data_IF_109276098998
#
_entry.id   IF_109276098998
#
_cell.length_a   1.000
_cell.length_b   1.000
_cell.length_c   1.000
_cell.angle_alpha   90.00
_cell.angle_beta   90.00
_cell.angle_gamma   90.00
#
_symmetry.space_group_name_H-M   'P 1'
#
loop_
_entity.id
_entity.type
_entity.pdbx_description
1 polymer ?
#
# COMPACT_ATOMS: atom_id res chain seq x y z
N UNK A 1 16.33 7.16 -2.16
CA UNK A 1 17.59 5.97 -1.69
C UNK A 1 16.74 5.43 -0.48
N UNK A 2 16.17 4.08 -0.99
CA UNK A 2 15.93 2.69 0.11
C UNK A 2 16.44 3.22 1.24
N UNK A 3 15.49 3.10 2.84
CA UNK A 3 16.10 3.21 3.94
C UNK A 3 16.66 1.49 4.39
N UNK A 4 16.92 0.42 3.65
CA UNK A 4 16.21 -0.62 3.86
C UNK A 4 17.95 -1.03 3.77
N UNK A 5 18.40 -1.79 4.29
CA UNK A 5 20.37 -2.36 3.82
C UNK A 5 19.80 -3.92 3.94
N UNK A 6 20.26 -4.91 3.51
CA UNK A 6 20.60 -5.81 3.27
C UNK A 6 21.58 -7.00 4.40
N UNK A 7 20.44 -7.83 4.92
CA UNK A 7 21.02 -8.52 6.18
C UNK A 7 21.79 -9.76 5.98
N UNK A 8 20.70 -10.58 5.28
CA UNK A 8 20.98 -11.75 4.41
C UNK A 8 20.39 -11.83 3.45
N UNK A 9 21.40 -12.87 2.68
CA UNK A 9 20.95 -13.35 0.89
C UNK A 9 20.94 -14.87 1.14
N UNK A 10 19.98 -15.55 0.31
CA UNK A 10 20.35 -16.80 -0.19
C UNK A 10 19.78 -17.28 -1.38
N UNK A 11 20.33 -17.82 -2.26
CA UNK A 11 19.84 -18.64 -3.60
C UNK A 11 19.62 -19.54 -3.33
N UNK A 12 18.89 -20.20 -3.83
CA UNK A 12 18.48 -22.00 -4.45
C UNK A 12 17.87 -22.24 -5.78
N UNK A 13 18.21 -22.37 -6.50
CA UNK A 13 17.84 -22.86 -8.22
C UNK A 13 16.79 -21.64 -8.72
N UNK A 14 15.59 -21.46 -8.60
CA UNK A 14 14.35 -20.34 -9.13
C UNK A 14 14.41 -19.73 -8.01
N UNK A 15 14.58 -19.76 -6.62
CA UNK A 15 14.01 -18.97 -5.75
C UNK A 15 15.62 -17.94 -4.73
N UNK A 16 15.35 -16.67 -4.90
CA UNK A 16 15.67 -15.91 -4.27
C UNK A 16 15.45 -15.17 -2.84
N UNK A 17 16.18 -15.47 -1.67
CA UNK A 17 15.80 -14.67 -0.57
C UNK A 17 16.57 -13.81 0.00
N UNK A 18 16.13 -12.70 0.30
CA UNK A 18 17.24 -11.87 0.68
C UNK A 18 15.68 -11.16 1.77
N UNK A 19 16.94 -10.58 3.24
CA UNK A 19 16.33 -10.14 4.53
C UNK A 19 17.14 -8.67 4.81
N UNK A 20 15.93 -7.69 4.83
CA UNK A 20 16.46 -6.74 4.89
C UNK A 20 15.98 -5.98 6.29
N UNK A 21 17.13 -5.03 6.93
CA UNK A 21 16.81 -4.35 8.16
C UNK A 21 16.65 -2.83 8.04
N UNK A 22 15.87 -1.37 8.70
CA UNK A 22 16.25 -0.35 8.36
C UNK A 22 17.45 0.23 8.57
N UNK A 23 18.61 0.95 8.18
CA UNK A 23 19.80 1.86 8.36
C UNK A 23 19.55 2.55 9.97
N UNK A 24 17.97 3.33 10.20
CA UNK A 24 18.24 3.60 11.53
C UNK A 24 16.85 3.64 11.92
N UNK A 25 16.03 3.40 13.17
CA UNK A 25 14.77 3.59 13.39
C UNK A 25 13.77 4.90 13.13
N UNK A 26 14.96 6.44 12.90
CA UNK A 26 14.71 7.29 12.54
C UNK A 26 13.97 7.44 10.98
N UNK A 27 14.84 6.92 10.02
CA UNK A 27 14.80 6.21 8.84
C UNK A 27 13.42 5.35 8.45
N UNK A 28 13.42 4.68 9.48
CA UNK A 28 11.71 3.58 9.65
C UNK A 28 10.69 4.36 9.19
N UNK A 29 10.70 5.22 10.89
CA UNK A 29 9.86 5.68 10.88
C UNK A 29 9.54 7.22 9.56
N UNK A 30 10.23 7.32 9.27
CA UNK A 30 10.50 9.03 8.08
C UNK A 30 9.31 7.71 6.62
N UNK A 31 9.52 6.57 6.44
CA UNK A 31 9.35 6.36 5.41
C UNK A 31 8.14 5.42 5.40
N UNK A 32 7.50 4.96 6.65
CA UNK A 32 6.26 5.21 7.03
C UNK A 32 5.81 6.15 7.19
N UNK A 33 6.29 7.17 7.81
CA UNK A 33 5.05 8.53 7.73
C UNK A 33 4.80 9.28 6.53
N UNK A 34 5.58 9.06 5.40
CA UNK A 34 5.72 9.56 4.14
C UNK A 34 5.55 8.64 3.41
N UNK A 35 6.18 7.22 2.69
CA UNK A 35 6.10 6.68 1.36
C UNK A 35 4.91 5.70 1.62
N UNK A 36 4.55 5.16 2.89
CA UNK A 36 3.79 4.11 2.94
C UNK A 36 2.38 5.22 3.09
N UNK A 37 2.39 6.18 3.97
CA UNK A 37 1.47 7.00 4.42
C UNK A 37 0.77 7.32 3.15
N UNK A 38 1.64 7.92 1.95
CA UNK A 38 1.41 8.65 0.97
C UNK A 38 0.33 7.29 0.00
N UNK A 39 1.29 5.80 0.11
CA UNK A 39 0.48 4.97 -0.62
C UNK A 39 -0.91 4.48 0.10
N UNK A 40 -0.46 4.80 1.22
CA UNK A 40 -2.65 4.62 1.68
C UNK A 40 -3.09 5.39 1.42
N UNK A 41 -2.87 6.85 1.30
CA UNK A 41 -3.28 8.11 0.64
C UNK A 41 -4.08 7.55 -0.86
N UNK A 42 -3.14 7.41 -1.93
CA UNK A 42 -3.36 7.06 -2.62
C UNK A 42 -4.89 6.57 -3.30
N UNK A 43 -5.50 7.67 -3.64
CA UNK A 43 -6.81 7.74 -3.54
C UNK A 43 -7.50 6.59 -4.49
N UNK A 44 -8.95 5.97 -4.37
CA UNK A 44 -10.20 5.21 -5.35
C UNK A 44 -10.88 6.23 -5.67
N UNK A 45 -10.47 7.48 -5.93
CA UNK A 45 -11.21 8.31 -6.58
C UNK A 45 -11.55 9.36 -5.41
N UNK A 46 -11.68 9.48 -4.18
CA UNK A 46 -12.00 10.43 -3.00
C UNK A 46 -12.03 12.14 -3.26
N UNK A 47 -10.84 12.19 -4.13
CA UNK A 47 -10.48 13.46 -4.40
C UNK A 47 -11.30 14.13 -5.71
N UNK A 48 -11.38 13.35 -6.45
CA UNK A 48 -12.21 13.49 -7.40
C UNK A 48 -14.29 13.76 -7.10
N UNK A 49 -13.97 12.49 -6.25
CA UNK A 49 -15.53 12.74 -5.40
C UNK A 49 -15.48 14.14 -4.86
N UNK A 50 -14.50 14.72 -4.30
CA UNK A 50 -14.33 16.02 -3.33
C UNK A 50 -14.90 17.04 -4.18
N UNK A 51 -14.13 17.48 -5.17
CA UNK A 51 -14.18 18.25 -6.41
C UNK A 51 -15.83 17.94 -6.54
N UNK A 52 -16.30 16.90 -7.12
CA UNK A 52 -17.80 16.94 -7.73
C UNK A 52 -18.75 17.27 -6.07
N UNK A 53 -18.46 16.82 -5.12
CA UNK A 53 -19.42 16.94 -4.30
C UNK A 53 -19.00 19.28 -3.98
N UNK A 54 -18.15 19.74 -3.80
CA UNK A 54 -18.15 21.20 -4.43
C UNK A 54 -18.84 21.80 -5.38
N UNK A 55 -18.89 21.17 -6.12
CA UNK A 55 -19.80 21.48 -7.79
C UNK A 55 -21.23 21.19 -7.10
N UNK A 56 -21.83 20.13 -6.70
CA UNK A 56 -23.24 20.09 -5.92
C UNK A 56 -23.52 20.91 -5.26
N UNK A 57 -22.91 21.83 -4.28
CA UNK A 57 -22.62 22.48 -3.34
C UNK A 57 -23.84 23.25 -3.85
N UNK A 58 -24.03 24.09 -5.14
CA UNK A 58 -24.19 25.51 -5.65
C UNK A 58 -25.39 24.69 -6.62
N UNK A 59 -25.89 23.52 -6.27
CA UNK A 59 -27.28 23.33 -6.67
C UNK A 59 -28.20 23.24 -5.95
N UNK A 60 -28.06 23.82 -4.38
CA UNK A 60 -28.70 23.43 -3.72
C UNK A 60 -28.86 22.58 -2.63
N UNK A 61 -28.13 21.47 -2.55
CA UNK A 61 -27.90 20.18 -1.74
C UNK A 61 -27.34 20.51 -0.55
N UNK A 62 -27.61 19.48 0.42
CA UNK A 62 -27.27 19.93 1.55
C UNK A 62 -25.80 18.70 1.83
N UNK A 63 -25.02 19.13 1.98
CA UNK A 63 -23.48 18.57 1.74
C UNK A 63 -23.11 18.41 3.14
N UNK A 64 -22.93 18.74 4.21
CA UNK A 64 -22.41 18.79 5.58
C UNK A 64 -22.49 17.09 6.01
N UNK A 65 -23.00 16.55 5.92
CA UNK A 65 -23.27 14.91 6.19
C UNK A 65 -22.26 13.77 5.49
N UNK A 66 -22.40 14.63 4.01
CA UNK A 66 -21.40 13.52 3.41
C UNK A 66 -20.13 14.28 3.08
N UNK A 67 -19.53 15.57 3.33
CA UNK A 67 -18.45 15.89 3.72
C UNK A 67 -17.63 15.39 5.16
N UNK A 68 -18.37 15.37 6.16
CA UNK A 68 -18.36 14.72 7.32
C UNK A 68 -17.80 13.14 7.15
N UNK A 69 -19.06 12.34 6.67
CA UNK A 69 -18.78 11.25 6.01
C UNK A 69 -17.26 10.87 4.95
N UNK A 70 -16.80 11.62 4.79
CA UNK A 70 -15.77 12.02 3.69
C UNK A 70 -14.53 11.38 4.20
N UNK A 71 -14.59 12.88 5.53
CA UNK A 71 -13.19 13.42 6.51
C UNK A 71 -13.22 12.22 7.39
N UNK A 72 -14.35 11.40 7.88
CA UNK A 72 -13.87 10.21 8.53
C UNK A 72 -13.58 8.94 8.03
N UNK A 73 -12.47 9.16 7.42
CA UNK A 73 -11.23 7.69 7.35
C UNK A 73 -11.63 6.69 8.42
N UNK A 74 -11.85 5.32 8.62
CA UNK A 74 -11.33 4.90 9.68
C UNK A 74 -10.00 4.54 10.06
N UNK A 75 -8.76 4.69 10.50
CA UNK A 75 -7.63 4.47 11.17
C UNK A 75 -7.16 3.01 10.13
N UNK A 76 -6.26 2.93 9.13
CA UNK A 76 -6.06 2.46 8.15
C UNK A 76 -5.38 1.19 9.67
N UNK A 77 -6.06 -0.35 8.77
CA UNK A 77 -5.80 -1.58 9.59
C UNK A 77 -4.13 -2.02 9.65
N UNK A 78 -3.12 -2.58 10.19
CA UNK A 78 -2.12 -3.65 10.43
C UNK A 78 -1.73 -4.15 8.83
N UNK A 79 -2.74 -4.70 8.85
CA UNK A 79 -2.62 -5.33 6.94
C UNK A 79 -2.36 -4.94 5.97
N UNK A 80 -3.57 -3.34 6.28
CA UNK A 80 -2.88 -2.68 4.97
C UNK A 80 -2.05 -2.04 5.20
N UNK A 81 -1.51 -1.35 5.95
CA UNK A 81 -0.36 -0.94 6.56
C UNK A 81 1.06 -1.89 6.01
N UNK A 82 1.05 -2.87 6.23
CA UNK A 82 1.90 -3.72 6.00
C UNK A 82 1.74 -4.12 4.41
N UNK A 83 0.71 -4.19 3.55
CA UNK A 83 0.82 -4.53 2.17
C UNK A 83 1.33 -2.54 1.57
N UNK A 84 0.78 -1.89 1.83
CA UNK A 84 0.98 -0.35 1.05
C UNK A 84 2.68 -0.53 1.22
N UNK A 85 3.15 -1.07 2.71
CA UNK A 85 4.66 -1.18 2.85
C UNK A 85 5.16 -1.99 1.68
N UNK A 86 4.72 -2.86 1.54
CA UNK A 86 5.55 -4.29 0.50
C UNK A 86 5.77 -3.60 -0.69
N UNK A 87 4.36 -2.96 -1.12
CA UNK A 87 3.87 -2.46 -2.62
C UNK A 87 4.76 -1.32 -2.33
N UNK A 88 5.36 -0.43 -1.33
CA UNK A 88 6.48 0.63 -1.85
C UNK A 88 7.68 0.31 -2.07
N UNK A 89 7.92 -1.00 -0.72
CA UNK A 89 9.56 -1.08 -0.88
C UNK A 89 10.06 -1.84 -2.29
N UNK A 90 8.57 -3.07 -3.62
CA UNK A 90 8.99 -3.27 -4.39
C UNK A 90 8.85 -2.43 -5.52
N UNK A 91 8.45 -1.41 -5.31
CA UNK A 91 8.59 -0.12 -6.05
C UNK A 91 9.68 0.54 -6.44
N UNK A 92 9.89 1.04 -5.21
CA UNK A 92 11.35 1.48 -5.16
C UNK A 92 12.51 0.98 -5.26
N UNK A 93 12.24 -0.50 -5.25
CA UNK A 93 13.82 -1.25 -5.42
C UNK A 93 14.13 -2.00 -5.95
N UNK A 94 12.49 -2.79 -7.12
CA UNK A 94 12.33 -3.83 -8.13
C UNK A 94 12.10 -3.17 -9.47
N UNK A 95 11.62 -2.20 -9.63
CA UNK A 95 10.95 -1.27 -10.49
C UNK A 95 9.44 -2.14 -10.83
N UNK A 96 9.04 -2.58 -9.50
CA UNK A 96 7.50 -2.65 -9.44
C UNK A 96 6.55 -1.98 -10.06
N UNK A 97 5.67 -2.07 -10.43
CA UNK A 97 4.23 -0.92 -10.15
C UNK A 97 3.31 -1.64 -9.91
N UNK A 98 2.59 -1.47 -8.97
CA UNK A 98 1.33 -1.64 -8.27
C UNK A 98 -0.08 -0.37 -8.59
N UNK A 99 -0.73 -0.61 -9.46
CA UNK A 99 -1.56 0.40 -10.19
C UNK A 99 -3.05 0.75 -9.73
N UNK A 100 -3.20 -0.73 -8.63
CA UNK A 100 -4.29 -0.82 -8.03
C UNK A 100 -4.18 -0.19 -6.61
N UNK A 101 -5.26 0.45 -5.93
CA UNK A 101 -5.10 0.62 -4.48
C UNK A 101 -5.24 -0.48 -3.45
N UNK A 102 -4.52 -0.60 -2.46
CA UNK A 102 -4.46 -2.17 -1.41
C UNK A 102 -5.86 -2.37 -0.91
N UNK A 103 -7.01 -1.18 -0.67
CA UNK A 103 -7.63 -1.54 -0.53
C UNK A 103 -9.22 -2.43 -1.67
N UNK A 104 -8.63 -2.93 -3.08
CA UNK A 104 -9.08 -2.96 -4.20
C UNK A 104 -9.69 -4.49 -3.33
N UNK A 105 -8.42 -5.06 -2.78
CA UNK A 105 -9.16 -6.43 -2.24
C UNK A 105 -9.33 -6.66 -0.82
N UNK A 106 -10.72 -5.91 -1.24
CA UNK A 106 -11.42 -5.63 0.86
C UNK A 106 -11.87 -7.07 0.87
N UNK A 107 -11.21 -7.74 1.58
CA UNK A 107 -11.40 -8.81 2.55
C UNK A 107 -12.90 -8.60 3.22
N UNK A 108 -13.60 -9.52 2.86
CA UNK A 108 -15.08 -9.48 3.39
C UNK A 108 -14.09 -10.47 4.76
N UNK A 109 -15.12 -10.24 5.99
CA UNK A 109 -14.33 -10.95 7.67
C UNK A 109 -14.43 -12.07 7.05
N UNK A 110 -14.83 -12.61 6.31
CA UNK A 110 -15.48 -13.90 6.25
C UNK A 110 -14.76 -14.57 5.25
N UNK A 111 -14.38 -13.80 3.73
CA UNK A 111 -14.13 -14.32 2.89
C UNK A 111 -12.21 -15.18 2.74
N UNK A 112 -12.10 -15.67 3.06
CA UNK A 112 -11.10 -16.03 2.27
C UNK A 112 -10.73 -16.22 0.99
N UNK A 113 -10.66 -14.86 0.44
CA UNK A 113 -11.00 -15.00 -1.29
C UNK A 113 -9.29 -15.84 -1.52
N UNK A 114 -9.32 -16.56 -2.52
CA UNK A 114 -7.88 -17.42 -3.02
C UNK A 114 -7.30 -16.47 -3.82
N UNK A 115 -6.48 -15.34 -3.27
CA UNK A 115 -5.22 -15.02 -4.32
C UNK A 115 -4.66 -14.06 -2.99
N UNK A 116 -3.32 -13.73 -4.52
CA UNK A 116 -2.17 -13.11 -3.65
C UNK A 116 -2.25 -11.49 -3.73
N UNK A 117 -1.94 -11.04 -2.23
CA UNK A 117 -2.18 -9.86 -1.57
C UNK A 117 -2.08 -8.69 -2.20
N UNK A 118 -0.77 -8.97 -3.25
CA UNK A 118 -0.15 -7.92 -4.13
C UNK A 118 -0.27 -8.10 -5.74
N UNK A 119 -0.65 -7.85 -6.59
CA UNK A 119 -0.91 -8.03 -8.31
C UNK A 119 0.02 -6.65 -8.68
N UNK A 120 0.62 -7.11 -9.61
CA UNK A 120 1.31 -5.56 -10.11
C UNK A 120 2.03 -6.19 -11.25
N UNK A 121 2.96 -5.03 -11.97
CA UNK A 121 3.94 -5.57 -13.08
C UNK A 121 5.05 -4.58 -13.08
N UNK A 122 5.60 -5.98 -13.13
CA UNK A 122 7.38 -5.22 -13.12
C UNK A 122 7.95 -4.49 -14.47
N UNK A 123 8.34 -3.34 -15.05
CA UNK A 123 8.83 -3.03 -16.26
C UNK A 123 9.92 -2.76 -16.77
N UNK A 124 10.86 -4.19 -16.50
CA UNK A 124 12.00 -4.54 -17.49
C UNK A 124 11.36 -4.13 -19.20
N UNK A 125 12.16 -4.14 -19.74
CA UNK A 125 12.45 -4.62 -21.14
C UNK A 125 11.32 -5.64 -22.17
N UNK A 126 10.80 -6.24 -21.09
CA UNK A 126 9.93 -7.11 -21.11
C UNK A 126 8.71 -7.11 -20.05
N UNK A 127 7.41 -7.04 -20.29
CA UNK A 127 6.43 -7.12 -19.31
C UNK A 127 6.51 -8.40 -18.01
N UNK A 128 6.72 -8.17 -16.90
CA UNK A 128 6.45 -9.65 -15.87
C UNK A 128 5.30 -8.69 -14.98
N UNK A 129 4.45 -10.26 -14.85
CA UNK A 129 3.22 -10.21 -13.73
C UNK A 129 4.29 -9.76 -12.26
N UNK A 130 4.46 -9.43 -11.35
CA UNK A 130 4.47 -9.69 -10.31
C UNK A 130 3.07 -9.92 -8.96
N UNK A 131 3.29 -10.49 -8.43
CA UNK A 131 2.51 -11.73 -7.20
C UNK A 131 3.31 -11.85 -6.01
N UNK A 132 2.24 -11.02 -5.19
CA UNK A 132 2.86 -10.87 -3.52
C UNK A 132 1.91 -11.39 -3.07
N UNK A 133 2.66 -12.19 -1.61
CA UNK A 133 1.84 -12.50 -0.36
C UNK A 133 2.54 -11.72 1.05
N UNK A 134 2.13 -11.03 1.85
CA UNK A 134 2.42 -10.11 2.78
C UNK A 134 2.14 -10.81 4.23
N UNK A 135 2.85 -11.05 5.15
CA UNK A 135 2.83 -11.27 6.43
C UNK A 135 3.16 -10.11 7.34
N UNK A 136 2.32 -9.40 8.16
CA UNK A 136 2.58 -8.92 9.03
C UNK A 136 3.12 -9.50 10.67
N UNK A 137 4.17 -9.56 11.03
CA UNK A 137 4.33 -10.19 12.67
C UNK A 137 3.99 -9.24 13.88
N UNK A 138 3.64 -9.18 14.74
CA UNK A 138 3.55 -8.36 16.00
C UNK A 138 4.57 -9.37 16.81
N UNK A 139 5.39 -9.54 16.72
CA UNK A 139 6.39 -10.62 17.93
C UNK A 139 6.55 -9.67 19.25
N UNK A 140 5.93 -10.02 20.34
CA UNK A 140 6.18 -9.56 21.64
C UNK A 140 7.44 -10.15 22.04
N UNK A 141 8.40 -9.12 22.03
CA UNK A 141 9.93 -9.39 22.98
C UNK A 141 9.91 -9.29 23.82
#
# INVERSE_FOLDING_TARGET
MTPWQLQYQADSANIQVAGFVAASEEECLQYFTRRVATKLAESDGAEALRQHLIELETTGFALCALVDQLESSPRAKDWEIGEAFAASALEDSHAAMFPWPTSFDRRARKASLPGPDLVGLQRPDAPRFVFGQVKSSSERR
#
